data_IF_897465143935
#
_entry.id   IF_897465143935
#
_cell.length_a   1.000
_cell.length_b   1.000
_cell.length_c   1.000
_cell.angle_alpha   90.00
_cell.angle_beta   90.00
_cell.angle_gamma   90.00
#
_symmetry.space_group_name_H-M   'P 1'
#
loop_
_entity.id
_entity.type
_entity.pdbx_description
1 polymer ?
#
# COMPACT_ATOMS: atom_id res chain seq x y z
N UNK A 1 -16.45 0.32 -16.72
CA UNK A 1 -15.88 0.05 -14.86
C UNK A 1 -14.54 -0.48 -14.81
N UNK A 2 -14.19 0.45 -14.02
CA UNK A 2 -12.93 0.03 -13.88
C UNK A 2 -12.71 -1.40 -12.94
N UNK A 3 -11.83 -2.11 -13.46
CA UNK A 3 -11.38 -3.31 -12.38
C UNK A 3 -9.87 -3.16 -11.69
N UNK A 4 -9.51 -3.51 -10.36
CA UNK A 4 -8.48 -3.42 -9.97
C UNK A 4 -7.67 -4.68 -9.29
N UNK A 5 -6.33 -4.98 -9.12
CA UNK A 5 -6.07 -6.29 -8.56
C UNK A 5 -5.59 -5.54 -7.28
N UNK A 6 -5.65 -6.05 -6.18
CA UNK A 6 -5.57 -5.68 -5.05
C UNK A 6 -4.47 -6.41 -4.56
N UNK A 7 -3.36 -6.33 -4.30
CA UNK A 7 -2.12 -7.21 -3.59
C UNK A 7 -1.48 -6.51 -2.28
N UNK A 8 -1.14 -7.37 -1.51
CA UNK A 8 -0.34 -6.53 0.09
C UNK A 8 0.21 -7.67 0.29
N UNK A 9 1.49 -7.47 1.18
CA UNK A 9 2.26 -8.39 1.84
C UNK A 9 3.36 -9.24 1.23
N UNK A 10 3.65 -8.70 0.05
CA UNK A 10 4.96 -9.46 -0.68
C UNK A 10 5.65 -9.69 0.32
N UNK A 11 6.62 -9.39 0.68
CA UNK A 11 7.49 -9.81 1.99
C UNK A 11 8.50 -10.45 0.69
N UNK A 12 9.08 -9.63 -0.08
CA UNK A 12 10.04 -10.01 -1.13
C UNK A 12 11.34 -10.25 -0.11
N UNK A 13 12.08 -11.26 -0.57
CA UNK A 13 13.06 -11.51 -0.08
C UNK A 13 13.18 -12.53 1.97
N UNK A 14 11.83 -12.66 1.98
CA UNK A 14 11.67 -13.39 3.07
C UNK A 14 12.16 -14.84 2.94
N UNK A 15 13.12 -15.18 4.46
CA UNK A 15 13.37 -16.20 4.59
C UNK A 15 12.79 -17.70 5.69
N UNK A 16 12.19 -18.49 5.27
CA UNK A 16 11.76 -19.09 6.14
C UNK A 16 12.93 -20.49 6.85
N UNK A 17 13.10 -20.92 7.84
CA UNK A 17 14.30 -21.86 8.57
C UNK A 17 15.56 -21.75 7.91
N UNK A 18 15.97 -19.73 7.36
CA UNK A 18 17.38 -20.14 6.53
C UNK A 18 17.25 -20.46 5.20
N UNK A 19 16.02 -20.63 4.36
CA UNK A 19 16.09 -20.81 2.93
C UNK A 19 15.17 -19.48 3.02
N UNK A 20 15.86 -19.21 1.25
CA UNK A 20 15.28 -18.03 0.46
C UNK A 20 14.02 -18.45 -0.31
N UNK A 21 13.06 -18.03 0.14
CA UNK A 21 12.09 -18.09 -0.97
C UNK A 21 11.49 -17.51 -2.29
N UNK A 22 13.03 -16.75 -2.38
CA UNK A 22 12.94 -15.62 -3.67
C UNK A 22 12.11 -16.17 -4.90
N UNK A 23 13.12 -17.78 -5.46
CA UNK A 23 12.54 -18.37 -6.58
C UNK A 23 10.37 -18.38 -6.29
N UNK A 24 9.98 -18.89 -5.11
CA UNK A 24 9.16 -19.08 -5.12
C UNK A 24 7.93 -17.97 -5.23
N UNK A 25 8.65 -16.83 -4.83
CA UNK A 25 8.47 -15.50 -4.99
C UNK A 25 7.96 -15.15 -6.55
N UNK A 26 9.27 -15.27 -6.87
CA UNK A 26 9.73 -15.15 -8.73
C UNK A 26 8.34 -15.91 -9.05
N UNK A 27 8.31 -17.12 -8.63
CA UNK A 27 7.37 -17.83 -9.48
C UNK A 27 5.67 -17.36 -9.31
N UNK A 28 4.92 -16.73 -8.08
CA UNK A 28 4.13 -15.98 -7.69
C UNK A 28 3.85 -14.89 -8.31
N UNK A 29 4.88 -14.36 -8.29
CA UNK A 29 4.58 -13.17 -9.40
C UNK A 29 4.49 -12.83 -10.99
N UNK A 30 5.69 -14.09 -11.15
CA UNK A 30 5.00 -14.79 -12.54
C UNK A 30 3.67 -14.90 -13.35
N UNK A 31 2.95 -15.41 -11.68
CA UNK A 31 1.81 -15.70 -11.99
C UNK A 31 0.85 -14.91 -11.74
N UNK A 32 0.91 -14.12 -11.15
CA UNK A 32 0.40 -12.74 -10.81
C UNK A 32 0.01 -12.20 -12.25
N UNK A 33 1.20 -11.52 -12.81
CA UNK A 33 1.16 -10.89 -14.11
C UNK A 33 0.21 -11.43 -15.46
N UNK A 34 0.34 -12.87 -14.91
CA UNK A 34 -0.82 -13.65 -16.23
C UNK A 34 -1.80 -13.44 -15.81
N UNK A 35 -2.08 -14.15 -14.67
CA UNK A 35 -3.93 -13.23 -14.21
C UNK A 35 -3.96 -12.24 -14.50
N UNK A 36 -3.47 -11.17 -14.28
CA UNK A 36 -3.64 -9.31 -14.68
C UNK A 36 -4.22 -9.52 -15.75
N UNK A 37 -3.23 -9.57 -16.73
CA UNK A 37 -3.32 -10.11 -18.25
C UNK A 37 -4.40 -10.53 -18.38
N UNK A 38 -4.83 -11.52 -18.08
CA UNK A 38 -5.92 -12.61 -18.36
C UNK A 38 -7.28 -11.79 -17.90
N UNK A 39 -7.63 -11.45 -17.35
CA UNK A 39 -8.60 -10.70 -16.22
C UNK A 39 -8.61 -9.30 -16.89
N UNK A 40 -7.56 -8.52 -17.36
CA UNK A 40 -7.62 -7.17 -18.02
C UNK A 40 -7.74 -6.13 -17.05
N UNK A 41 -7.39 -6.12 -15.72
CA UNK A 41 -7.11 -5.04 -14.79
C UNK A 41 -6.60 -3.73 -15.46
N UNK A 42 -7.23 -2.53 -14.50
CA UNK A 42 -7.30 -1.19 -15.01
C UNK A 42 -6.25 -0.56 -14.30
N UNK A 43 -5.51 -1.63 -13.23
CA UNK A 43 -4.79 -1.23 -12.61
C UNK A 43 -4.26 -2.33 -11.53
N UNK A 44 -3.10 -1.82 -10.69
CA UNK A 44 -3.31 -2.66 -9.08
C UNK A 44 -2.96 -1.65 -8.26
N UNK A 45 -3.42 -2.42 -7.18
CA UNK A 45 -3.09 -1.20 -5.64
C UNK A 45 -2.03 -2.43 -5.05
N UNK A 46 -0.86 -1.95 -4.96
CA UNK A 46 -0.19 -2.68 -3.76
C UNK A 46 0.00 -2.11 -2.68
N UNK A 47 -0.94 -2.78 -1.53
CA UNK A 47 -1.16 -1.79 -0.18
C UNK A 47 -0.07 -2.83 1.12
N UNK A 48 1.12 -2.46 0.89
CA UNK A 48 2.04 -1.85 1.62
C UNK A 48 3.08 -3.65 1.60
N UNK A 49 4.32 -3.36 2.16
CA UNK A 49 4.77 -4.51 2.98
C UNK A 49 5.58 -5.75 1.97
N UNK A 50 6.25 -4.71 0.37
CA UNK A 50 6.81 -4.80 -0.50
C UNK A 50 7.60 -5.84 -0.25
N UNK A 51 9.00 -5.38 0.71
CA UNK A 51 9.95 -5.96 1.27
C UNK A 51 9.79 -6.72 2.54
N UNK A 52 10.53 -8.06 3.11
CA UNK A 52 10.66 -8.30 4.35
C UNK A 52 11.13 -7.46 5.18
N UNK A 53 12.16 -6.61 4.84
CA UNK A 53 12.96 -6.18 5.85
C UNK A 53 13.09 -4.99 4.93
N UNK A 54 13.26 -3.88 6.46
CA UNK A 54 13.64 -2.00 5.68
C UNK A 54 14.92 -1.89 5.12
N UNK A 55 16.11 -3.10 5.29
CA UNK A 55 17.11 -3.11 4.55
C UNK A 55 16.91 -4.21 3.45
N UNK A 56 16.38 -4.63 2.01
CA UNK A 56 16.19 -5.49 1.30
C UNK A 56 17.30 -6.07 1.00
N UNK A 57 17.75 -7.32 0.65
CA UNK A 57 18.88 -7.63 0.07
C UNK A 57 18.87 -7.13 -1.56
N UNK A 58 19.64 -7.42 -2.26
CA UNK A 58 20.17 -6.79 -3.88
C UNK A 58 18.99 -7.70 -3.83
N UNK A 59 19.44 -8.87 -4.20
CA UNK A 59 18.39 -10.06 -4.83
C UNK A 59 16.76 -9.74 -4.85
N UNK A 60 16.24 -9.42 -3.63
CA UNK A 60 15.08 -8.87 -3.31
C UNK A 60 14.67 -7.55 -4.32
N UNK A 61 15.74 -6.39 -4.25
CA UNK A 61 15.53 -5.16 -4.79
C UNK A 61 15.05 -5.80 -6.39
N UNK A 62 16.18 -6.37 -7.01
CA UNK A 62 15.78 -7.03 -8.19
C UNK A 62 14.87 -7.68 -8.81
N UNK A 63 14.37 -8.55 -7.82
CA UNK A 63 13.27 -9.21 -8.26
C UNK A 63 12.15 -8.27 -8.10
N UNK A 64 11.50 -7.29 -7.24
CA UNK A 64 10.72 -6.39 -7.20
C UNK A 64 11.09 -5.63 -8.92
N UNK A 65 12.75 -4.54 -9.09
CA UNK A 65 12.42 -4.34 -9.90
C UNK A 65 12.06 -4.55 -11.20
N UNK A 66 12.50 -6.11 -11.65
CA UNK A 66 11.79 -6.62 -12.34
C UNK A 66 10.12 -6.77 -12.70
N UNK A 67 9.52 -6.97 -11.84
CA UNK A 67 7.97 -7.46 -11.86
C UNK A 67 7.39 -5.63 -12.07
N UNK A 68 7.88 -4.69 -11.74
CA UNK A 68 7.53 -3.66 -11.65
C UNK A 68 7.78 -2.69 -13.31
N UNK A 69 9.13 -3.42 -13.67
CA UNK A 69 9.45 -3.41 -15.12
C UNK A 69 8.23 -3.59 -16.43
N UNK A 70 8.30 -4.98 -15.72
CA UNK A 70 7.34 -5.93 -16.52
C UNK A 70 6.17 -5.06 -16.63
N UNK A 71 5.01 -4.67 -15.06
CA UNK A 71 4.23 -3.70 -15.21
C UNK A 71 3.64 -2.62 -15.94
N UNK A 72 4.92 -1.64 -15.75
CA UNK A 72 5.18 -0.59 -16.95
C UNK A 72 5.01 -0.83 -18.51
N UNK A 73 5.58 -1.95 -18.36
CA UNK A 73 5.54 -2.51 -20.19
C UNK A 73 4.40 -3.15 -20.78
N UNK A 74 3.74 -3.41 -19.80
CA UNK A 74 2.38 -3.74 -19.93
C UNK A 74 1.34 -2.77 -19.75
N UNK A 75 1.97 -1.85 -19.45
CA UNK A 75 1.21 -0.23 -19.30
C UNK A 75 0.05 -0.38 -18.29
N UNK A 76 0.28 -1.10 -17.22
CA UNK A 76 -0.80 -1.42 -16.54
C UNK A 76 -0.11 -0.32 -14.68
N UNK A 77 -1.50 1.00 -14.62
CA UNK A 77 -1.20 1.39 -13.52
C UNK A 77 -0.88 0.98 -12.29
N UNK A 78 0.36 1.57 -11.18
CA UNK A 78 0.47 0.98 -10.05
C UNK A 78 0.43 1.78 -8.93
N UNK A 79 -0.80 1.36 -8.17
CA UNK A 79 -0.76 2.70 -7.07
C UNK A 79 -0.05 1.76 -5.40
N UNK A 80 0.66 2.60 -5.22
CA UNK A 80 1.43 1.38 -4.22
C UNK A 80 2.02 2.18 -3.00
N UNK A 81 1.84 1.55 -1.78
CA UNK A 81 2.51 2.50 -0.46
C UNK A 81 3.03 1.71 0.35
N UNK A 82 4.47 2.41 0.91
CA UNK A 82 5.12 1.27 1.85
C UNK A 82 4.47 0.45 3.04
N UNK A 83 4.32 -0.62 3.72
CA UNK A 83 3.83 -0.86 5.11
C UNK A 83 4.93 -0.86 6.07
N UNK A 84 4.92 -1.20 7.11
CA UNK A 84 5.93 -1.72 8.44
C UNK A 84 7.13 -2.30 8.48
N UNK A 85 7.10 -2.84 7.44
CA UNK A 85 8.51 -3.82 7.17
C UNK A 85 9.06 -2.82 5.77
N UNK A 86 8.38 -2.08 5.39
CA UNK A 86 9.55 -1.07 4.36
C UNK A 86 9.81 -0.03 4.81
N UNK A 87 11.40 0.11 4.14
CA UNK A 87 11.65 1.75 4.64
C UNK A 87 10.76 2.35 3.51
N UNK A 88 9.55 3.51 4.10
CA UNK A 88 9.08 4.92 3.20
C UNK A 88 10.05 5.21 2.01
N UNK A 89 11.38 5.73 2.61
CA UNK A 89 12.52 6.40 2.26
C UNK A 89 12.78 6.04 0.66
N UNK A 90 13.27 4.38 1.11
CA UNK A 90 13.76 3.74 0.04
C UNK A 90 12.75 3.15 -1.07
N UNK A 91 11.66 3.14 -0.89
CA UNK A 91 10.23 2.37 -1.72
C UNK A 91 9.85 3.94 -2.11
N UNK A 92 9.96 5.01 -1.83
CA UNK A 92 9.86 6.03 -2.45
C UNK A 92 10.81 6.76 -3.44
N UNK A 93 12.13 5.80 -3.45
CA UNK A 93 13.15 6.50 -4.33
C UNK A 93 12.46 6.45 -5.45
N UNK A 94 12.94 7.60 -6.33
CA UNK A 94 12.47 7.55 -7.76
C UNK A 94 11.18 7.90 -7.86
N UNK A 95 10.49 8.24 -6.99
CA UNK A 95 8.53 7.79 -7.34
C UNK A 95 8.25 8.88 -8.08
N UNK A 96 8.91 10.29 -8.27
CA UNK A 96 8.33 11.32 -8.88
C UNK A 96 8.86 10.68 -10.54
N UNK A 97 9.85 9.88 -10.63
CA UNK A 97 10.25 9.45 -12.43
C UNK A 97 9.18 8.43 -12.90
N UNK A 98 9.04 7.71 -11.66
CA UNK A 98 8.43 6.73 -11.98
C UNK A 98 6.83 6.96 -12.11
N UNK A 99 5.91 8.18 -11.97
CA UNK A 99 4.55 8.81 -12.65
C UNK A 99 4.69 8.82 -13.93
N UNK A 100 5.86 9.04 -14.70
CA UNK A 100 6.06 9.54 -16.28
C UNK A 100 5.54 7.79 -16.63
N UNK A 101 5.54 6.81 -16.03
CA UNK A 101 5.12 5.27 -16.05
C UNK A 101 3.90 4.68 -15.59
N UNK A 102 3.34 6.18 -15.16
CA UNK A 102 2.31 5.32 -14.33
C UNK A 102 2.30 4.16 -12.96
N UNK A 103 3.15 4.45 -12.71
CA UNK A 103 3.46 4.12 -11.72
C UNK A 103 3.81 5.33 -10.16
N UNK A 104 2.86 5.06 -9.46
CA UNK A 104 2.29 6.02 -7.90
C UNK A 104 2.68 5.39 -6.74
N UNK A 105 3.92 6.04 -6.32
CA UNK A 105 4.18 5.44 -4.97
C UNK A 105 4.04 6.58 -3.91
N UNK A 106 3.35 6.36 -3.01
CA UNK A 106 3.45 7.00 -1.51
C UNK A 106 4.72 7.85 -1.24
N UNK A 107 4.57 8.82 -1.11
CA UNK A 107 6.03 9.06 -0.09
C UNK A 107 6.21 9.23 1.25
N UNK A 108 6.99 9.11 2.00
CA UNK A 108 7.14 9.66 3.17
C UNK A 108 6.35 10.30 3.50
N UNK A 109 5.35 10.13 4.97
CA UNK A 109 4.04 11.10 5.32
C UNK A 109 5.15 12.31 5.54
N UNK A 110 4.44 13.37 4.78
CA UNK A 110 4.88 14.94 5.48
C UNK A 110 3.59 15.57 5.43
N UNK A 111 2.47 15.14 6.32
CA UNK A 111 0.90 15.84 6.38
C UNK A 111 0.02 15.52 5.56
N UNK A 112 0.16 15.07 4.39
CA UNK A 112 -0.40 14.78 3.38
C UNK A 112 -0.32 13.61 2.81
N UNK A 113 -1.85 13.19 2.58
CA UNK A 113 -2.04 11.74 1.37
C UNK A 113 -2.39 12.13 0.36
N UNK A 114 -1.28 11.45 -0.43
CA UNK A 114 -1.20 11.40 -1.84
C UNK A 114 -2.34 11.30 -2.54
N UNK A 115 -2.83 11.69 -3.43
CA UNK A 115 -3.91 11.56 -4.56
C UNK A 115 -4.05 11.43 -5.71
N UNK A 116 -4.30 10.58 -6.48
CA UNK A 116 -4.48 9.95 -8.35
C UNK A 116 -5.73 9.94 -8.64
N UNK A 117 -6.31 10.83 -9.34
CA UNK A 117 -7.29 10.93 -10.43
C UNK A 117 -7.38 9.68 -11.25
N UNK A 118 -8.46 8.94 -11.86
CA UNK A 118 -8.88 8.73 -12.63
C UNK A 118 -10.22 8.93 -13.35
N UNK A 119 -10.03 8.71 -14.69
CA UNK A 119 -11.48 8.76 -15.14
C UNK A 119 -12.24 7.54 -16.39
N UNK A 120 -13.15 7.01 -16.02
CA UNK A 120 -14.03 5.79 -17.26
C UNK A 120 -15.16 6.47 -17.35
N UNK A 121 -15.98 5.89 -18.35
CA UNK A 121 -17.30 5.79 -18.63
C UNK A 121 -18.50 6.71 -17.67
N UNK A 122 -18.28 6.46 -16.38
CA UNK A 122 -18.74 6.65 -14.67
C UNK A 122 -18.21 7.81 -13.99
N UNK A 123 -17.29 8.42 -14.50
CA UNK A 123 -16.80 9.95 -13.82
C UNK A 123 -15.11 9.48 -13.45
N UNK A 124 -14.96 10.35 -12.07
CA UNK A 124 -13.69 10.18 -11.56
C UNK A 124 -13.89 8.95 -10.70
N UNK A 125 -12.92 8.14 -10.31
CA UNK A 125 -11.93 7.70 -9.30
C UNK A 125 -10.89 8.04 -9.05
N UNK A 126 -10.90 8.33 -7.31
CA UNK A 126 -9.73 8.65 -6.77
C UNK A 126 -9.37 7.68 -5.85
N UNK A 127 -7.67 7.58 -6.10
CA UNK A 127 -7.18 6.70 -5.56
C UNK A 127 -5.81 7.47 -4.26
N UNK A 128 -6.36 7.36 -3.16
CA UNK A 128 -5.50 7.64 -1.81
C UNK A 128 -5.09 7.05 -1.32
N UNK A 129 -3.16 7.33 -1.35
CA UNK A 129 -2.50 6.54 -0.94
C UNK A 129 -1.64 6.93 0.13
N UNK A 130 -2.09 6.18 1.24
CA UNK A 130 -1.79 6.66 3.13
C UNK A 130 -0.94 4.95 3.31
N UNK A 131 0.23 6.02 3.72
CA UNK A 131 1.87 4.69 4.17
C UNK A 131 1.58 4.47 5.12
N UNK A 132 2.06 2.79 5.55
CA UNK A 132 1.84 2.71 7.25
C UNK A 132 2.32 3.73 7.96
N UNK A 133 1.47 4.46 8.71
CA UNK A 133 1.84 5.56 10.01
C UNK A 133 2.02 4.75 11.45
N UNK A 134 3.27 5.61 12.01
CA UNK A 134 3.04 5.35 13.16
C UNK A 134 2.78 6.32 14.40
N UNK A 135 1.83 6.57 15.72
CA UNK A 135 1.47 7.97 15.69
C UNK A 135 2.58 8.68 16.58
N UNK A 136 3.54 8.55 16.57
CA UNK A 136 5.16 9.18 16.83
C UNK A 136 5.10 9.82 15.47
N UNK A 137 5.32 9.65 14.24
CA UNK A 137 5.29 10.76 12.87
C UNK A 137 4.22 11.09 12.69
N UNK A 138 3.25 10.98 12.91
CA UNK A 138 2.14 12.16 12.47
C UNK A 138 1.90 12.86 13.56
N UNK A 139 2.29 12.71 14.83
CA UNK A 139 2.67 13.58 16.05
C UNK A 139 3.61 14.67 15.64
N UNK A 140 4.51 14.17 15.37
CA UNK A 140 5.77 15.53 14.79
C UNK A 140 5.18 16.05 13.55
N UNK A 141 4.94 15.28 12.25
CA UNK A 141 4.24 16.29 10.88
C UNK A 141 3.39 16.87 11.51
N UNK A 142 2.60 16.84 11.98
CA UNK A 142 0.83 17.68 12.15
C UNK A 142 1.38 18.68 13.53
N UNK A 143 2.26 18.40 14.30
CA UNK A 143 2.79 19.22 15.38
C UNK A 143 1.87 19.33 16.46
N UNK A 144 0.94 17.94 16.62
CA UNK A 144 -0.55 17.75 17.50
C UNK A 144 -0.07 16.61 18.67
N UNK A 145 0.23 17.30 19.89
CA UNK A 145 0.14 16.16 20.75
C UNK A 145 -0.41 15.69 21.24
N UNK A 146 -2.11 15.37 21.03
CA UNK A 146 -2.49 14.91 21.15
C UNK A 146 -3.18 13.14 20.21
N UNK A 147 -2.09 13.03 19.60
CA UNK A 147 -2.51 12.28 18.98
C UNK A 147 -1.28 10.64 19.66
N UNK A 148 -1.43 9.91 20.40
CA UNK A 148 -1.54 8.84 21.17
C UNK A 148 -1.47 7.31 20.58
N UNK A 149 -2.92 7.11 20.00
CA UNK A 149 -2.72 5.49 19.39
C UNK A 149 -2.70 5.83 17.53
N UNK A 150 -2.49 4.67 16.79
CA UNK A 150 -2.30 4.71 15.43
C UNK A 150 -3.91 5.10 15.05
N UNK A 151 -5.16 4.67 16.02
CA UNK A 151 -6.62 5.23 15.19
C UNK A 151 -6.09 6.66 15.41
N UNK A 152 -5.47 7.07 16.42
CA UNK A 152 -5.35 8.60 16.02
C UNK A 152 -4.84 9.24 14.79
N UNK A 153 -3.58 8.52 14.72
CA UNK A 153 -2.97 9.23 13.63
C UNK A 153 -3.47 9.12 12.10
N UNK A 154 -4.18 7.62 12.15
CA UNK A 154 -5.05 7.65 10.89
C UNK A 154 -6.02 8.83 10.57
N UNK A 155 -7.00 8.74 11.54
CA UNK A 155 -7.58 9.47 11.98
C UNK A 155 -7.20 11.54 11.38
N UNK A 156 -6.42 11.57 12.36
CA UNK A 156 -5.82 12.82 11.96
C UNK A 156 -5.05 12.95 10.31
N UNK A 157 -4.63 11.84 9.87
CA UNK A 157 -4.34 11.93 8.70
C UNK A 157 -5.11 12.31 7.46
N UNK A 158 -6.03 11.35 7.83
CA UNK A 158 -7.24 11.52 6.78
C UNK A 158 -8.52 12.53 6.87
N UNK A 159 -8.34 13.33 8.39
CA UNK A 159 -8.98 15.08 8.03
C UNK A 159 -8.33 15.50 7.50
N UNK A 160 -7.07 15.50 6.89
CA UNK A 160 -6.37 16.67 5.73
C UNK A 160 -6.83 16.07 4.46
N UNK A 161 -7.94 14.89 4.35
CA UNK A 161 -7.93 14.55 2.77
C UNK A 161 -9.30 14.96 2.67
N UNK A 162 -9.90 16.03 1.87
CA UNK A 162 -10.62 16.27 0.82
C UNK A 162 -11.03 15.34 -0.06
N UNK A 163 -12.04 14.51 0.47
CA UNK A 163 -12.87 13.15 0.01
C UNK A 163 -14.15 14.16 -0.61
N UNK A 164 -14.45 13.92 -1.82
CA UNK A 164 -15.96 14.28 -2.46
C UNK A 164 -16.44 12.96 -2.78
N UNK A 165 -17.95 13.24 -1.35
CA UNK A 165 -18.46 11.79 -1.61
C UNK A 165 -19.40 11.51 -3.14
N UNK A 166 -19.18 12.48 -3.53
CA UNK A 166 -19.75 12.27 -5.20
C UNK A 166 -19.32 11.84 -6.15
N UNK A 167 -17.68 11.52 -6.07
CA UNK A 167 -17.18 10.56 -6.57
C UNK A 167 -16.69 9.43 -5.94
N UNK A 168 -15.98 8.38 -6.82
CA UNK A 168 -15.78 7.29 -6.15
C UNK A 168 -14.29 7.45 -5.68
N UNK A 169 -13.74 6.76 -4.48
CA UNK A 169 -12.84 7.00 -3.35
C UNK A 169 -12.20 5.55 -2.90
N UNK A 170 -11.23 5.35 -3.23
CA UNK A 170 -10.55 4.20 -2.94
C UNK A 170 -9.17 4.60 -2.31
N UNK A 171 -9.08 4.28 -0.85
CA UNK A 171 -7.70 4.23 0.06
C UNK A 171 -7.43 2.86 -0.55
N UNK A 172 -5.76 3.27 -0.46
CA UNK A 172 -5.09 2.24 -0.41
C UNK A 172 -4.42 2.14 0.92
N UNK A 173 -4.17 1.33 2.08
CA UNK A 173 -3.56 1.91 3.42
C UNK A 173 -2.99 0.28 3.83
N UNK A 174 -2.03 0.23 5.07
CA UNK A 174 -1.60 -0.99 5.78
C UNK A 174 -1.77 -0.80 7.01
N UNK A 175 -2.63 -0.85 7.65
CA UNK A 175 -2.79 -0.84 8.94
C UNK A 175 -3.70 -2.39 9.60
N UNK A 176 -3.56 -2.44 10.97
CA UNK A 176 -3.86 -2.87 11.25
C UNK A 176 -6.07 -3.01 11.64
N UNK A 177 -6.43 -3.24 11.15
CA UNK A 177 -8.20 -3.03 11.18
C UNK A 177 -8.97 -3.94 11.97
N UNK A 178 -9.67 -3.18 13.29
CA UNK A 178 -10.56 -4.15 14.08
C UNK A 178 -11.28 -4.66 13.40
N UNK A 179 -11.55 -6.35 13.57
CA UNK A 179 -12.41 -7.12 13.39
C UNK A 179 -12.01 -7.76 11.58
N UNK A 180 -11.09 -7.40 11.20
CA UNK A 180 -10.60 -7.95 10.03
C UNK A 180 -10.32 -9.73 9.92
N UNK A 181 -10.70 -10.74 9.48
CA UNK A 181 -10.20 -12.01 9.17
C UNK A 181 -8.76 -11.85 9.09
N UNK A 182 -8.37 -12.48 9.35
CA UNK A 182 -6.99 -12.75 10.17
C UNK A 182 -6.10 -13.96 9.27
N UNK A 183 -5.18 -13.59 8.13
CA UNK A 183 -4.14 -15.06 7.85
C UNK A 183 -3.78 -15.89 8.52
N UNK A 184 -3.28 -17.33 8.74
CA UNK A 184 -2.32 -18.34 9.74
C UNK A 184 -1.38 -17.42 9.99
N UNK A 185 -0.78 -16.93 8.77
CA UNK A 185 0.92 -16.60 8.91
C UNK A 185 1.54 -15.84 9.45
N UNK A 186 0.39 -14.47 9.97
CA UNK A 186 0.69 -13.58 10.72
C UNK A 186 1.05 -13.30 11.79
N UNK A 187 1.78 -12.40 12.71
CA UNK A 187 2.21 -12.26 13.67
C UNK A 187 1.48 -11.75 14.70
N UNK A 188 1.49 -12.28 15.86
CA UNK A 188 -0.08 -11.35 16.45
C UNK A 188 0.51 -10.12 16.88
N UNK A 189 -0.27 -9.39 17.03
CA UNK A 189 0.17 -8.19 17.65
C UNK A 189 -0.69 -8.30 18.96
N UNK A 190 0.36 -8.11 20.03
CA UNK A 190 0.31 -8.62 21.84
C UNK A 190 -0.03 -7.02 22.31
N UNK A 191 -1.36 -7.07 22.57
CA UNK A 191 -1.75 -5.87 22.92
C UNK A 191 -2.95 -5.02 22.80
N UNK A 192 -2.99 -4.77 21.55
CA UNK A 192 -4.29 -4.06 20.74
C UNK A 192 -4.23 -2.81 20.47
N UNK A 193 -3.03 -2.12 20.68
CA UNK A 193 -2.46 -0.49 20.47
C UNK A 193 -2.48 0.02 19.39
N UNK A 194 -2.57 -0.85 18.57
CA UNK A 194 -2.19 -1.13 17.29
C UNK A 194 -3.27 -0.97 15.96
N UNK A 195 -4.80 -1.16 17.02
CA UNK A 195 -5.50 -1.44 15.74
C UNK A 195 -6.52 -0.03 15.76
N UNK A 196 -7.02 0.00 14.60
CA UNK A 196 -7.59 0.99 13.52
C UNK A 196 -9.13 0.64 13.81
N UNK A 197 -9.96 0.87 13.77
CA UNK A 197 -11.41 1.03 14.24
C UNK A 197 -11.55 0.94 12.39
N UNK A 198 -12.44 -0.35 11.98
CA UNK A 198 -13.15 0.17 10.27
C UNK A 198 -13.86 1.65 10.45
N UNK A 199 -14.53 1.89 11.29
CA UNK A 199 -15.42 3.32 11.08
C UNK A 199 -14.42 4.61 10.61
N UNK A 200 -13.67 4.32 10.97
CA UNK A 200 -11.94 5.90 10.72
C UNK A 200 -12.01 5.59 8.92
N UNK A 201 -12.19 4.72 8.35
CA UNK A 201 -12.26 4.18 6.75
C UNK A 201 -14.06 4.84 5.77
N UNK A 202 -14.79 5.04 6.64
CA UNK A 202 -16.45 5.28 5.97
C UNK A 202 -16.69 6.14 5.15
N UNK A 203 -15.19 7.14 5.14
CA UNK A 203 -15.60 8.29 3.71
C UNK A 203 -15.25 7.48 2.39
N UNK A 204 -14.61 6.35 2.18
CA UNK A 204 -14.13 5.86 1.18
C UNK A 204 -14.92 4.73 0.62
N UNK A 205 -14.91 4.32 -0.53
CA UNK A 205 -16.17 3.13 -1.36
C UNK A 205 -15.34 1.78 -1.61
N UNK A 206 -14.16 2.21 -1.33
CA UNK A 206 -13.11 0.71 -0.78
C UNK A 206 -11.99 1.27 -0.33
N UNK A 207 -11.64 0.18 0.44
CA UNK A 207 -10.39 0.27 1.34
C UNK A 207 -9.21 -0.92 1.17
N UNK A 208 -8.53 -0.99 0.20
CA UNK A 208 -7.26 -1.98 -0.21
C UNK A 208 -6.40 -1.43 1.34
N UNK A 209 -6.91 -2.50 1.61
CA UNK A 209 -6.08 -3.08 3.41
C UNK A 209 -5.03 -4.19 3.13
N UNK A 210 -3.28 -3.84 3.41
CA UNK A 210 -2.76 -5.13 3.68
C UNK A 210 -2.09 -5.08 5.62
N UNK A 211 -1.65 -5.53 6.06
CA UNK A 211 -0.88 -6.15 7.35
C UNK A 211 -2.45 -6.69 8.16
N UNK A 212 -3.62 -7.66 7.38
CA UNK A 212 -4.38 -8.43 8.21
C UNK A 212 -4.05 -9.81 7.80
#
# INVERSE_FOLDING_TARGET
MMKFAHIADLHIGKRVHDFSMLEDQRYILDQMLGIFEEQRVDGILIAGDVYDKVVPSAEAVQLFDEFITRLAKLKMPVYMISGNHDSAERLSFGAKLFESSDIYISQVYDGKVKKVGLEDEYGLVNVYLLPFLKPATVRHVLQRDDIESYEDGVMAALQECEVDASQRNILVAHQFVTGADRCDSEETSVGGLDNVSAEVFDKFDYVALGHI
#
